data_IF_947528255083
#
_entry.id   IF_947528255083
#
_cell.length_a   1.000
_cell.length_b   1.000
_cell.length_c   1.000
_cell.angle_alpha   90.00
_cell.angle_beta   90.00
_cell.angle_gamma   90.00
#
_symmetry.space_group_name_H-M   'P 1'
#
loop_
_entity.id
_entity.type
_entity.pdbx_description
1 polymer ?
#
# COMPACT_ATOMS: atom_id res chain seq x y z
N UNK A 1 -22.29 7.15 -25.11
CA UNK A 1 -21.44 5.66 -25.66
C UNK A 1 -21.50 4.66 -24.20
N UNK A 2 -23.10 3.97 -23.95
CA UNK A 2 -22.72 3.44 -22.98
C UNK A 2 -22.00 1.84 -22.86
N UNK A 3 -21.18 1.40 -22.09
CA UNK A 3 -19.50 0.55 -21.96
C UNK A 3 -20.55 -0.76 -21.92
N UNK A 4 -19.54 -1.26 -23.10
CA UNK A 4 -20.32 -3.11 -23.29
C UNK A 4 -19.85 -3.78 -22.17
N UNK A 5 -18.56 -3.26 -21.27
CA UNK A 5 -17.70 -4.07 -20.39
C UNK A 5 -18.51 -4.72 -18.91
N UNK A 6 -18.42 -6.14 -19.00
CA UNK A 6 -20.00 -6.08 -17.60
C UNK A 6 -18.67 -5.74 -16.56
N UNK A 7 -17.36 -5.63 -16.07
CA UNK A 7 -17.03 -5.23 -15.13
C UNK A 7 -17.10 -3.58 -14.35
N UNK A 8 -17.52 -2.87 -15.83
CA UNK A 8 -17.79 -1.36 -15.71
C UNK A 8 -19.23 -1.58 -14.98
N UNK A 9 -20.19 -2.17 -15.48
CA UNK A 9 -21.65 -2.07 -14.60
C UNK A 9 -21.26 -3.14 -13.06
N UNK A 10 -20.72 -4.22 -13.11
CA UNK A 10 -20.50 -4.15 -12.06
C UNK A 10 -19.94 -3.11 -10.76
N UNK A 11 -18.80 -2.70 -11.35
CA UNK A 11 -18.38 -1.71 -10.14
C UNK A 11 -19.09 -0.08 -10.08
N UNK A 12 -19.74 -0.05 -11.00
CA UNK A 12 -20.85 1.38 -11.13
C UNK A 12 -22.17 0.46 -10.07
N UNK A 13 -22.59 -0.96 -10.07
CA UNK A 13 -23.49 -1.15 -8.79
C UNK A 13 -22.86 -0.87 -7.80
N UNK A 14 -21.79 -1.68 -7.14
CA UNK A 14 -21.28 -1.95 -6.25
C UNK A 14 -21.03 -0.16 -5.42
N UNK A 15 -20.84 0.70 -6.24
CA UNK A 15 -20.46 2.10 -5.83
C UNK A 15 -21.77 2.71 -5.99
N UNK A 16 -22.96 2.63 -6.61
CA UNK A 16 -24.43 2.81 -5.85
C UNK A 16 -24.97 2.47 -4.68
N UNK A 17 -24.72 1.09 -4.62
CA UNK A 17 -24.85 0.62 -3.24
C UNK A 17 -24.02 0.87 -2.38
N UNK A 18 -22.70 0.86 -2.22
CA UNK A 18 -22.07 1.55 -1.44
C UNK A 18 -22.09 2.99 -0.95
N UNK A 19 -22.43 3.69 -1.82
CA UNK A 19 -23.37 5.77 -1.64
C UNK A 19 -24.37 5.07 -1.22
N UNK A 20 -25.18 4.28 -0.80
CA UNK A 20 -26.50 4.12 -0.08
C UNK A 20 -26.07 4.30 1.64
N UNK A 21 -24.70 3.98 2.06
CA UNK A 21 -24.36 4.15 3.32
C UNK A 21 -25.41 5.39 3.97
N UNK A 22 -25.17 6.56 2.84
CA UNK A 22 -25.80 8.15 3.36
C UNK A 22 -27.58 8.08 3.83
N UNK A 23 -27.90 6.71 3.66
CA UNK A 23 -29.47 6.77 3.71
C UNK A 23 -29.61 5.96 5.41
N UNK A 24 -28.83 5.57 6.05
CA UNK A 24 -29.17 4.48 7.66
C UNK A 24 -28.95 3.05 6.71
N UNK A 25 -28.92 2.24 7.91
CA UNK A 25 -28.50 0.57 7.72
C UNK A 25 -29.11 -0.04 6.74
N UNK A 26 -28.91 -0.01 5.72
CA UNK A 26 -29.72 -0.46 4.47
C UNK A 26 -29.16 -2.24 4.06
N UNK A 27 -30.08 -3.22 4.20
CA UNK A 27 -29.69 -4.42 3.69
C UNK A 27 -28.69 -4.63 2.49
N UNK A 28 -28.45 -3.74 1.38
CA UNK A 28 -27.84 -3.59 0.70
C UNK A 28 -26.54 -2.98 0.47
N UNK A 29 -26.26 -2.11 1.38
CA UNK A 29 -25.13 -1.60 2.25
C UNK A 29 -24.28 -2.59 2.83
N UNK A 30 -24.92 -3.29 3.89
CA UNK A 30 -24.65 -4.74 4.63
C UNK A 30 -23.96 -5.41 3.64
N UNK A 31 -24.65 -6.14 2.55
CA UNK A 31 -24.26 -6.92 1.54
C UNK A 31 -22.80 -6.46 0.94
N UNK A 32 -22.52 -5.30 0.44
CA UNK A 32 -21.41 -4.88 0.10
C UNK A 32 -20.68 -4.93 0.65
N UNK A 33 -20.78 -4.42 1.79
CA UNK A 33 -19.95 -4.32 3.09
C UNK A 33 -19.17 -5.56 3.58
N UNK A 34 -19.99 -6.75 3.70
CA UNK A 34 -19.89 -8.24 3.73
C UNK A 34 -19.10 -8.36 2.83
N UNK A 35 -19.39 -8.23 1.44
CA UNK A 35 -18.97 -9.07 0.05
C UNK A 35 -17.36 -8.51 -0.05
N UNK A 36 -17.30 -7.38 -0.06
CA UNK A 36 -15.63 -6.53 0.42
C UNK A 36 -15.05 -6.52 0.88
N UNK A 37 -15.49 -6.86 2.34
CA UNK A 37 -14.27 -7.75 3.31
C UNK A 37 -14.19 -8.31 3.38
N UNK A 38 -14.85 -9.81 2.83
CA UNK A 38 -14.68 -11.11 2.38
C UNK A 38 -13.77 -11.23 1.17
N UNK A 39 -14.24 -10.55 0.26
CA UNK A 39 -12.82 -10.27 -0.82
C UNK A 39 -11.24 -9.53 -0.50
N UNK A 40 -11.34 -8.99 0.48
CA UNK A 40 -10.00 -7.81 1.04
C UNK A 40 -9.41 -9.22 1.49
N UNK A 41 -10.08 -10.01 2.42
CA UNK A 41 -9.64 -11.10 3.25
C UNK A 41 -9.34 -11.71 2.86
N UNK A 42 -9.78 -12.36 1.50
CA UNK A 42 -9.48 -13.82 1.12
C UNK A 42 -8.10 -13.62 0.19
N UNK A 43 -8.59 -12.20 -0.32
CA UNK A 43 -6.94 -11.76 -1.26
C UNK A 43 -5.80 -11.25 0.03
N UNK A 44 -6.25 -11.10 0.94
CA UNK A 44 -5.03 -11.32 1.79
C UNK A 44 -4.30 -12.14 2.33
N UNK A 45 -5.47 -13.42 2.41
CA UNK A 45 -4.84 -14.47 2.69
C UNK A 45 -3.75 -15.16 1.69
N UNK A 46 -4.62 -15.07 0.23
CA UNK A 46 -3.45 -15.72 -0.78
C UNK A 46 -2.49 -14.60 -1.00
N UNK A 47 -2.40 -13.77 -0.87
CA UNK A 47 -0.97 -12.83 -1.30
C UNK A 47 0.01 -13.28 0.31
N UNK A 48 -0.86 -13.49 1.38
CA UNK A 48 0.08 -14.09 2.59
C UNK A 48 0.75 -15.27 2.62
N UNK A 49 -0.16 -16.08 1.97
CA UNK A 49 0.71 -17.56 1.31
C UNK A 49 1.64 -17.32 0.42
N UNK A 50 1.52 -16.53 -0.57
CA UNK A 50 2.48 -16.42 -1.46
C UNK A 50 3.74 -15.55 -1.19
N UNK A 51 3.16 -14.92 -0.63
CA UNK A 51 4.61 -14.03 0.08
C UNK A 51 5.49 -15.44 0.82
N UNK A 52 5.22 -16.08 1.73
CA UNK A 52 5.47 -17.56 2.31
C UNK A 52 6.37 -18.07 1.57
N UNK A 53 5.57 -18.62 0.16
CA UNK A 53 6.11 -19.27 -0.69
C UNK A 53 7.16 -18.96 -1.45
N UNK A 54 7.01 -17.49 -1.97
CA UNK A 54 7.83 -17.03 -2.91
C UNK A 54 9.18 -15.83 -2.54
N UNK A 55 8.92 -15.75 -1.12
CA UNK A 55 10.16 -14.64 -0.82
C UNK A 55 11.05 -15.74 0.38
N UNK A 56 10.03 -16.80 1.40
CA UNK A 56 10.74 -17.61 2.18
C UNK A 56 11.23 -18.84 1.70
N UNK A 57 10.05 -19.55 0.73
CA UNK A 57 10.85 -20.99 0.79
C UNK A 57 11.76 -20.90 -0.46
N UNK A 58 11.51 -20.43 -1.46
CA UNK A 58 12.34 -20.45 -2.97
C UNK A 58 13.44 -20.19 -2.60
N UNK A 59 13.80 -18.98 -1.83
CA UNK A 59 15.07 -18.14 -1.23
C UNK A 59 15.61 -19.06 -0.53
N UNK A 60 15.35 -19.90 0.71
CA UNK A 60 16.04 -20.97 1.56
C UNK A 60 16.78 -22.11 0.54
N UNK A 61 15.25 -22.41 -0.01
CA UNK A 61 15.77 -23.47 -1.28
C UNK A 61 17.06 -22.78 -2.33
N UNK A 62 16.96 -21.38 -2.32
CA UNK A 62 18.14 -20.93 -3.19
C UNK A 62 19.83 -21.09 -2.58
N UNK A 63 19.90 -21.53 -1.38
CA UNK A 63 20.90 -21.56 -0.59
C UNK A 63 21.32 -20.36 0.60
N UNK A 64 20.53 -19.66 0.56
CA UNK A 64 20.39 -18.33 1.38
C UNK A 64 20.00 -18.25 2.88
N UNK A 65 21.65 -18.70 3.81
CA UNK A 65 20.42 -19.10 5.20
C UNK A 65 19.93 -17.83 5.85
N UNK A 66 20.32 -16.50 5.29
CA UNK A 66 19.78 -15.10 5.62
C UNK A 66 17.90 -15.24 5.86
N UNK A 67 17.56 -15.84 4.83
CA UNK A 67 15.65 -16.02 5.08
C UNK A 67 15.18 -16.64 6.17
N UNK A 68 16.03 -17.50 6.48
CA UNK A 68 15.47 -17.95 8.45
C UNK A 68 15.00 -16.97 9.27
N UNK A 69 15.81 -15.88 9.00
CA UNK A 69 14.95 -15.06 9.93
C UNK A 69 13.36 -14.18 9.59
N UNK A 70 12.88 -14.03 8.44
CA UNK A 70 11.82 -14.01 7.95
C UNK A 70 10.43 -15.17 8.41
N UNK A 71 11.15 -16.37 8.31
CA UNK A 71 10.04 -17.80 9.13
C UNK A 71 10.32 -17.38 10.34
N UNK A 72 11.04 -17.46 11.10
CA UNK A 72 10.93 -17.66 12.76
C UNK A 72 10.01 -16.59 12.86
N UNK A 73 10.30 -15.05 12.17
CA UNK A 73 9.52 -13.89 12.63
C UNK A 73 8.21 -14.17 12.76
N UNK A 74 7.73 -14.72 11.12
CA UNK A 74 6.66 -15.16 11.11
C UNK A 74 5.76 -15.88 11.99
N UNK A 75 6.70 -17.39 12.27
CA UNK A 75 6.06 -17.95 13.26
C UNK A 75 5.64 -17.62 14.77
N UNK A 76 6.73 -17.24 14.97
CA UNK A 76 6.70 -15.64 16.24
C UNK A 76 5.52 -15.24 16.24
N UNK A 77 4.64 -14.32 15.13
CA UNK A 77 3.36 -14.22 15.40
C UNK A 77 2.09 -15.15 15.67
N UNK A 78 2.48 -16.40 15.77
CA UNK A 78 1.13 -17.09 16.39
C UNK A 78 1.06 -17.24 17.83
N UNK A 79 2.35 -16.70 18.41
CA UNK A 79 2.65 -17.07 19.74
C UNK A 79 1.49 -15.71 20.51
N UNK A 80 1.29 -14.72 19.90
CA UNK A 80 0.26 -13.75 20.15
C UNK A 80 -1.44 -14.76 20.70
N UNK A 81 -0.80 -15.61 20.53
CA UNK A 81 -2.45 -16.46 20.62
C UNK A 81 -2.47 -17.15 21.89
N UNK A 82 -0.93 -16.80 22.50
CA UNK A 82 -0.86 -17.74 23.87
C UNK A 82 -0.61 -17.01 24.95
N UNK A 83 -1.51 -16.46 26.14
CA UNK A 83 -1.12 -15.84 27.03
C UNK A 83 0.12 -15.23 27.38
N UNK A 84 0.77 -16.74 27.80
CA UNK A 84 1.86 -17.32 28.35
C UNK A 84 2.99 -16.56 27.74
N UNK A 85 2.93 -16.43 26.27
CA UNK A 85 3.95 -16.19 25.35
C UNK A 85 4.23 -14.93 24.73
N UNK A 86 3.07 -13.52 25.21
CA UNK A 86 2.81 -12.34 24.58
C UNK A 86 4.11 -10.97 24.61
N UNK A 87 4.87 -11.83 25.29
CA UNK A 87 6.35 -11.09 25.57
C UNK A 87 7.33 -11.01 24.07
N UNK A 88 6.79 -12.41 23.35
CA UNK A 88 7.91 -12.68 22.27
C UNK A 88 7.04 -11.98 21.00
N UNK A 89 5.79 -11.88 21.36
CA UNK A 89 5.48 -10.98 20.21
C UNK A 89 5.43 -9.79 19.71
N UNK A 90 6.47 -9.10 20.62
CA UNK A 90 7.05 -7.88 20.46
C UNK A 90 8.10 -7.82 19.59
N UNK A 91 8.97 -8.60 19.55
CA UNK A 91 9.55 -8.67 18.23
C UNK A 91 9.85 -8.53 17.09
N UNK A 92 8.86 -9.58 16.80
CA UNK A 92 8.28 -9.48 14.92
C UNK A 92 7.50 -8.38 14.38
N UNK A 93 6.61 -7.80 15.84
CA UNK A 93 5.81 -6.22 15.30
C UNK A 93 6.93 -5.10 15.18
N UNK A 94 8.59 -4.89 16.51
CA UNK A 94 9.09 -3.91 16.06
C UNK A 94 10.35 -4.21 14.46
N UNK A 95 10.31 -5.20 14.36
CA UNK A 95 10.54 -5.60 13.24
C UNK A 95 10.18 -4.92 11.60
N UNK A 96 9.03 -5.09 11.71
CA UNK A 96 7.66 -4.90 11.01
C UNK A 96 7.78 -3.39 11.07
N UNK A 97 7.48 -2.51 11.87
CA UNK A 97 7.82 -1.17 12.03
C UNK A 97 9.11 -0.64 11.96
N UNK A 98 10.06 -1.29 12.09
CA UNK A 98 11.73 -0.73 11.34
C UNK A 98 11.75 -0.83 10.18
N UNK A 99 11.30 -1.79 9.39
CA UNK A 99 11.53 -2.03 7.58
C UNK A 99 10.36 -0.77 7.14
N UNK A 100 8.79 -0.94 7.78
CA UNK A 100 7.88 0.38 7.34
C UNK A 100 8.53 1.72 7.68
N UNK A 101 9.43 1.97 8.83
CA UNK A 101 9.79 3.40 8.82
C UNK A 101 11.25 3.59 8.09
N UNK A 102 12.12 2.53 8.08
CA UNK A 102 13.31 2.87 7.25
C UNK A 102 12.88 2.86 5.46
N UNK A 103 11.77 2.27 5.24
CA UNK A 103 11.04 2.46 4.02
C UNK A 103 10.63 3.55 3.76
N UNK A 104 9.79 4.23 4.48
CA UNK A 104 9.04 5.59 4.50
C UNK A 104 10.67 6.67 4.61
N UNK A 105 11.18 6.76 5.54
CA UNK A 105 12.33 7.26 5.70
C UNK A 105 13.16 7.44 4.24
N UNK A 106 13.32 6.81 3.80
CA UNK A 106 13.85 6.37 2.42
C UNK A 106 12.98 6.71 0.58
N UNK A 107 12.10 6.98 0.93
CA UNK A 107 10.86 7.08 -0.08
C UNK A 107 10.74 8.41 0.16
N UNK A 108 10.46 9.48 1.32
CA UNK A 108 10.34 10.53 1.65
C UNK A 108 11.23 11.41 1.39
N UNK A 109 12.70 10.95 1.45
CA UNK A 109 13.74 11.58 1.07
C UNK A 109 14.19 11.82 -0.27
N UNK A 110 13.80 10.26 -1.58
CA UNK A 110 14.03 10.19 -2.49
C UNK A 110 12.81 11.31 -2.80
N UNK A 111 11.82 11.09 -3.03
CA UNK A 111 10.32 11.55 -3.49
C UNK A 111 10.36 13.35 -3.23
N UNK A 112 10.57 13.76 -1.75
CA UNK A 112 10.36 15.00 -1.25
C UNK A 112 11.25 15.65 -1.88
N UNK A 113 12.86 15.41 -1.09
CA UNK A 113 14.31 15.92 -1.11
C UNK A 113 14.91 15.98 -2.92
N UNK A 114 14.85 14.65 -3.23
CA UNK A 114 15.45 14.45 -4.51
C UNK A 114 14.34 15.03 -5.86
N UNK A 115 13.29 14.29 -5.75
CA UNK A 115 12.61 14.75 -7.03
C UNK A 115 12.20 16.70 -6.80
N UNK A 116 12.26 17.29 -5.54
CA UNK A 116 11.88 18.18 -5.50
C UNK A 116 13.24 19.68 -5.95
N UNK A 117 14.36 19.29 -5.12
CA UNK A 117 15.58 19.53 -6.28
C UNK A 117 15.72 19.49 -7.91
N UNK A 118 15.85 18.23 -8.11
CA UNK A 118 15.45 18.09 -10.14
C UNK A 118 14.45 18.62 -10.32
N UNK A 119 12.90 19.40 -9.67
CA UNK A 119 12.31 20.34 -9.81
C UNK A 119 12.62 21.47 -10.45
N UNK A 120 13.24 21.96 -9.00
CA UNK A 120 13.66 23.17 -9.36
C UNK A 120 15.06 23.49 -9.82
N UNK A 121 15.70 22.19 -10.30
CA UNK A 121 16.85 22.68 -11.12
C UNK A 121 16.53 22.43 -12.42
N UNK A 122 15.32 22.30 -13.04
CA UNK A 122 15.24 22.13 -14.35
C UNK A 122 14.80 24.14 -14.66
N UNK A 123 14.92 24.20 -16.10
CA UNK A 123 15.51 25.50 -16.27
C UNK A 123 13.85 25.80 -17.01
N UNK A 124 13.52 27.06 -16.12
CA UNK A 124 12.36 27.87 -16.20
C UNK A 124 11.50 28.03 -17.76
N UNK A 125 12.46 28.20 -18.80
CA UNK A 125 12.14 27.59 -20.33
C UNK A 125 12.28 27.11 -20.87
N UNK A 126 11.24 26.20 -20.82
CA UNK A 126 11.55 25.11 -20.98
C UNK A 126 11.44 24.89 -22.82
N UNK A 127 12.00 24.39 -24.07
CA UNK A 127 11.59 24.24 -25.47
C UNK A 127 10.51 24.04 -25.91
N UNK A 128 8.91 24.09 -25.25
CA UNK A 128 8.14 23.84 -25.46
C UNK A 128 6.77 25.31 -24.61
N UNK A 129 5.69 25.37 -25.38
CA UNK A 129 5.28 26.56 -23.78
C UNK A 129 3.96 25.57 -22.62
N UNK A 130 3.50 24.44 -23.06
CA UNK A 130 3.77 23.51 -21.88
C UNK A 130 4.18 23.44 -20.79
N UNK A 131 5.50 23.16 -21.10
CA UNK A 131 6.39 23.04 -20.26
C UNK A 131 7.29 24.15 -19.30
N UNK A 132 7.25 24.76 -19.88
CA UNK A 132 7.16 26.91 -19.21
C UNK A 132 6.35 26.89 -18.00
N UNK A 133 5.12 26.46 -18.38
CA UNK A 133 3.86 26.69 -17.25
C UNK A 133 4.06 25.81 -16.35
N UNK A 134 4.30 24.34 -16.95
CA UNK A 134 4.45 23.57 -15.38
C UNK A 134 5.48 23.92 -14.67
N UNK A 135 6.82 24.10 -15.18
CA UNK A 135 7.64 24.66 -14.19
C UNK A 135 7.64 26.10 -13.56
N UNK A 136 6.99 26.87 -14.11
CA UNK A 136 6.40 28.30 -13.05
C UNK A 136 5.55 27.36 -12.09
N UNK A 137 4.22 26.95 -12.47
CA UNK A 137 3.31 26.52 -11.52
C UNK A 137 4.34 25.46 -10.39
N UNK A 138 5.28 24.97 -10.27
CA UNK A 138 5.90 23.87 -9.93
C UNK A 138 6.67 25.04 -8.55
N UNK A 139 7.50 25.90 -9.33
CA UNK A 139 8.28 27.06 -8.98
C UNK A 139 7.58 27.66 -7.67
N UNK A 140 6.11 28.62 -8.11
CA UNK A 140 5.12 29.20 -7.21
C UNK A 140 5.13 28.49 -6.31
N UNK A 141 4.83 27.15 -6.80
CA UNK A 141 4.04 26.12 -5.56
C UNK A 141 5.00 25.37 -4.54
N UNK A 142 6.23 26.03 -4.84
CA UNK A 142 7.65 25.20 -3.98
C UNK A 142 7.71 26.75 -2.93
N UNK A 143 7.70 27.80 -3.51
CA UNK A 143 7.68 28.93 -2.72
C UNK A 143 6.38 29.23 -1.63
N UNK A 144 4.76 29.07 -2.29
CA UNK A 144 4.31 28.94 -1.11
C UNK A 144 3.99 27.97 -0.33
N UNK A 145 4.33 26.97 -0.47
CA UNK A 145 3.93 25.68 0.09
C UNK A 145 4.50 25.44 1.54
N UNK A 146 6.04 26.40 1.49
CA UNK A 146 7.13 26.42 2.37
C UNK A 146 6.65 27.40 3.37
#
# INVERSE_FOLDING_TARGET
MVSTDVGVWIAAFFTIVATSYAFRDNIFFRFAEYTFIGAAAGHAIVMGVKNIILYGWTHIAGGEPSYWIPIILGILIYTRYHPKYYCIYRYPIAFLVGIGVGISIRGAIHADFVKQIAATAKPLIATTPLGTLNNIIVFVGTITAL
#
